data_IF_977205725065
#
_entry.id   IF_977205725065
#
_cell.length_a   1.000
_cell.length_b   1.000
_cell.length_c   1.000
_cell.angle_alpha   90.00
_cell.angle_beta   90.00
_cell.angle_gamma   90.00
#
_symmetry.space_group_name_H-M   'P 1'
#
loop_
_entity.id
_entity.type
_entity.pdbx_description
1 polymer ?
#
# COMPACT_ATOMS: atom_id res chain seq x y z
N UNK A 1 24.47 15.53 -2.25
CA UNK A 1 24.83 15.00 -2.82
C UNK A 1 24.06 14.14 -4.31
N UNK A 2 24.91 14.39 -5.66
CA UNK A 2 23.94 13.75 -6.38
C UNK A 2 23.51 12.30 -6.43
N UNK A 3 21.95 12.32 -6.77
CA UNK A 3 21.38 11.20 -6.69
C UNK A 3 20.37 10.76 -8.04
N UNK A 4 21.32 11.77 -8.87
CA UNK A 4 20.90 11.38 -10.21
C UNK A 4 20.98 9.56 -10.99
N UNK A 5 22.27 8.95 -10.49
CA UNK A 5 21.92 7.50 -10.71
C UNK A 5 21.43 6.79 -10.37
N UNK A 6 20.28 7.55 -8.71
CA UNK A 6 19.46 6.42 -8.28
C UNK A 6 18.16 6.68 -9.01
N UNK A 7 17.93 5.55 -10.15
CA UNK A 7 16.83 5.36 -10.54
C UNK A 7 15.74 4.74 -9.51
N UNK A 8 15.15 4.82 -8.63
CA UNK A 8 13.95 4.47 -7.54
C UNK A 8 13.14 4.32 -8.63
N UNK A 9 12.56 3.99 -9.39
CA UNK A 9 11.66 4.14 -10.43
C UNK A 9 11.57 3.03 -11.08
N UNK A 10 11.62 1.83 -10.78
CA UNK A 10 12.79 0.54 -11.22
C UNK A 10 11.45 -0.79 -11.99
N UNK A 11 11.53 -1.10 -13.00
CA UNK A 11 10.69 -2.31 -13.12
C UNK A 11 11.65 -3.54 -12.45
N UNK A 12 10.68 -4.81 -12.45
CA UNK A 12 11.63 -6.18 -12.27
C UNK A 12 11.84 -6.83 -10.81
N UNK A 13 11.80 -5.51 -10.04
CA UNK A 13 12.31 -6.14 -9.04
C UNK A 13 10.90 -6.71 -7.79
N UNK A 14 9.66 -5.98 -8.13
CA UNK A 14 8.38 -6.37 -7.70
C UNK A 14 8.16 -8.00 -7.35
N UNK A 15 8.49 -8.75 -8.61
CA UNK A 15 8.15 -10.37 -8.23
C UNK A 15 9.01 -11.02 -7.42
N UNK A 16 10.54 -10.30 -6.78
CA UNK A 16 11.80 -10.76 -6.16
C UNK A 16 10.71 -10.37 -4.73
N UNK A 17 10.45 -9.02 -4.38
CA UNK A 17 9.47 -8.63 -3.40
C UNK A 17 8.34 -9.14 -2.72
N UNK A 18 7.43 -9.53 -3.78
CA UNK A 18 6.60 -10.25 -3.24
C UNK A 18 6.72 -11.86 -2.79
N UNK A 19 7.80 -12.57 -3.58
CA UNK A 19 8.15 -13.82 -3.21
C UNK A 19 8.61 -13.56 -1.74
N UNK A 20 9.61 -12.86 -1.42
CA UNK A 20 10.13 -12.50 -0.20
C UNK A 20 9.02 -12.20 1.15
N UNK A 21 8.28 -11.53 0.43
CA UNK A 21 6.81 -11.42 1.31
C UNK A 21 5.86 -12.52 1.81
N UNK A 22 4.97 -12.05 2.86
CA UNK A 22 3.95 -13.63 3.54
C UNK A 22 3.00 -13.43 2.39
N UNK A 23 2.67 -13.17 1.18
CA UNK A 23 1.66 -12.86 0.25
C UNK A 23 0.96 -13.96 -0.27
N UNK A 24 -0.11 -14.64 -0.39
CA UNK A 24 -0.66 -15.30 -1.24
C UNK A 24 -1.69 -15.56 -2.31
N UNK A 25 -1.35 -15.92 -3.66
CA UNK A 25 -3.20 -16.53 -3.82
C UNK A 25 -4.09 -15.83 -3.14
N UNK A 26 -5.21 -15.07 -3.21
CA UNK A 26 -6.67 -14.65 -2.86
C UNK A 26 -6.20 -13.68 -1.74
N UNK A 27 -4.91 -13.24 -1.31
CA UNK A 27 -4.67 -11.87 -0.83
C UNK A 27 -5.00 -10.97 -1.11
N UNK A 28 -5.26 -9.70 -0.85
CA UNK A 28 -5.77 -8.21 -0.68
C UNK A 28 -4.83 -7.33 -0.29
N UNK A 29 -3.80 -6.95 -1.85
CA UNK A 29 -2.85 -6.04 -1.80
C UNK A 29 -3.53 -4.46 -1.90
N UNK A 30 -3.58 -3.17 -1.06
CA UNK A 30 -3.60 -2.14 -1.28
C UNK A 30 -2.28 -1.79 -1.90
N UNK A 31 -2.39 -0.57 -2.58
CA UNK A 31 -0.98 0.17 -3.39
C UNK A 31 -1.44 1.65 -3.40
N UNK A 32 -0.90 2.34 -3.84
CA UNK A 32 -0.34 3.97 -3.71
C UNK A 32 0.02 4.67 -4.93
N UNK A 33 -0.48 5.05 -5.83
CA UNK A 33 0.24 6.39 -6.85
C UNK A 33 -0.92 7.18 -7.17
N UNK A 34 -0.23 8.30 -6.77
CA UNK A 34 -1.48 9.57 -7.19
C UNK A 34 -1.97 9.82 -8.47
N UNK A 35 -0.42 10.02 -9.43
CA UNK A 35 -0.56 9.83 -10.79
C UNK A 35 -1.10 8.72 -11.71
N UNK A 36 -0.63 7.19 -11.03
CA UNK A 36 -0.74 5.96 -11.76
C UNK A 36 0.02 5.67 -12.35
N UNK A 37 1.55 6.46 -12.67
CA UNK A 37 2.06 5.92 -13.48
C UNK A 37 3.82 5.59 -12.81
N UNK A 38 3.70 5.45 -11.61
CA UNK A 38 4.98 5.31 -10.96
C UNK A 38 5.40 3.76 -11.57
N UNK A 39 6.53 3.50 -11.64
CA UNK A 39 6.78 2.40 -12.81
C UNK A 39 6.78 1.21 -11.47
N UNK A 40 7.91 1.26 -9.99
CA UNK A 40 7.67 0.04 -9.34
C UNK A 40 7.03 0.17 -9.04
N UNK A 41 5.55 1.03 -8.75
CA UNK A 41 3.96 0.39 -8.08
C UNK A 41 3.40 -0.25 -9.41
N UNK A 42 3.18 0.00 -11.03
CA UNK A 42 2.71 -0.28 -11.60
C UNK A 42 3.40 -1.86 -11.41
N UNK A 43 4.45 -1.93 -11.68
CA UNK A 43 4.95 -3.34 -11.98
C UNK A 43 5.05 -4.16 -10.52
N UNK A 44 4.49 -3.83 -9.47
CA UNK A 44 3.95 -4.26 -8.17
C UNK A 44 2.95 -4.80 -8.33
N UNK A 45 1.91 -4.07 -9.35
CA UNK A 45 0.50 -4.46 -9.09
C UNK A 45 0.36 -5.69 -10.33
N UNK A 46 1.48 -5.59 -11.43
CA UNK A 46 1.34 -6.34 -12.12
C UNK A 46 1.60 -8.08 -11.90
N UNK A 47 3.06 -8.04 -11.02
CA UNK A 47 3.32 -8.86 -10.30
C UNK A 47 2.51 -9.59 -9.51
N UNK A 48 1.83 -9.01 -8.64
CA UNK A 48 0.77 -9.32 -7.43
C UNK A 48 -0.29 -10.20 -8.53
N UNK A 49 -0.97 -9.30 -9.52
CA UNK A 49 -2.09 -10.04 -10.06
C UNK A 49 -1.95 -11.55 -10.77
N UNK A 50 -0.19 -11.29 -11.15
CA UNK A 50 0.10 -12.99 -11.81
C UNK A 50 0.03 -13.76 -10.44
N UNK A 51 0.59 -13.42 -8.95
CA UNK A 51 0.35 -14.50 -7.92
C UNK A 51 -1.19 -14.94 -7.66
N UNK A 52 -2.17 -14.51 -8.39
CA UNK A 52 -3.72 -14.46 -8.09
C UNK A 52 -3.99 -13.60 -6.61
N UNK A 53 -3.40 -12.26 -6.60
CA UNK A 53 -3.45 -11.41 -5.21
C UNK A 53 -4.66 -10.46 -5.83
N UNK A 54 -5.07 -9.70 -5.10
CA UNK A 54 -6.55 -9.10 -5.72
C UNK A 54 -5.98 -7.48 -5.68
N UNK A 55 -5.70 -6.77 -6.34
CA UNK A 55 -4.74 -5.42 -6.22
C UNK A 55 -5.92 -4.14 -6.41
N UNK A 56 -5.99 -3.37 -4.96
CA UNK A 56 -6.84 -2.35 -4.86
C UNK A 56 -5.85 -1.00 -5.12
N UNK A 57 -6.31 -0.13 -5.69
CA UNK A 57 -5.09 1.20 -5.75
C UNK A 57 -6.00 2.22 -5.49
N UNK A 58 -5.24 2.88 -4.42
CA UNK A 58 -5.37 4.28 -4.17
C UNK A 58 -5.05 5.44 -4.92
N UNK A 59 -5.87 6.12 -6.57
CA UNK A 59 -4.94 7.14 -7.11
C UNK A 59 -5.83 8.15 -7.51
N UNK A 60 -5.40 9.73 -8.04
CA UNK A 60 -6.23 10.28 -8.59
C UNK A 60 -6.74 10.18 -9.92
N UNK A 61 -7.98 9.65 -10.30
CA UNK A 61 -8.08 9.36 -11.82
C UNK A 61 -8.01 10.75 -12.68
N UNK A 62 -8.06 12.02 -11.88
CA UNK A 62 -8.14 13.46 -12.88
C UNK A 62 -6.36 13.56 -12.96
N UNK A 63 -5.60 13.11 -12.05
CA UNK A 63 -4.11 12.93 -12.32
C UNK A 63 -3.81 12.07 -13.19
N UNK A 64 -4.64 11.29 -13.36
CA UNK A 64 -4.15 9.92 -13.74
C UNK A 64 -4.21 10.04 -15.69
N UNK A 65 -5.28 10.83 -15.84
CA UNK A 65 -5.40 10.84 -16.99
C UNK A 65 -4.86 11.86 -17.55
N UNK A 66 -4.42 13.11 -16.77
CA UNK A 66 -3.72 14.26 -17.51
C UNK A 66 -2.00 13.83 -17.69
N UNK A 67 -1.68 12.49 -17.42
CA UNK A 67 -0.10 12.23 -17.45
C UNK A 67 -0.19 10.97 -18.35
N UNK A 68 0.86 10.81 -19.20
CA UNK A 68 1.10 9.45 -20.04
C UNK A 68 1.81 8.26 -18.95
N UNK A 69 1.57 6.94 -19.67
CA UNK A 69 1.91 5.89 -18.71
C UNK A 69 3.88 5.89 -19.20
N UNK A 70 4.61 5.52 -18.49
CA UNK A 70 6.32 5.60 -18.30
C UNK A 70 6.62 3.49 -18.11
N UNK A 71 5.55 2.82 -17.68
CA UNK A 71 6.03 1.62 -17.69
C UNK A 71 5.94 0.97 -18.67
N UNK A 72 6.70 -0.12 -18.68
CA UNK A 72 6.96 -1.21 -20.34
C UNK A 72 5.07 -1.41 -20.95
N UNK A 73 4.56 -2.15 -20.32
CA UNK A 73 3.42 -2.12 -20.12
C UNK A 73 2.59 -1.38 -21.19
N UNK A 74 3.08 -0.29 -21.28
CA UNK A 74 2.16 0.79 -21.67
C UNK A 74 0.71 0.84 -20.82
N UNK A 75 0.87 0.58 -19.81
CA UNK A 75 -0.38 1.14 -19.38
C UNK A 75 -0.13 1.73 -17.51
N UNK A 76 -1.23 2.49 -17.08
CA UNK A 76 -1.29 2.85 -15.74
C UNK A 76 -2.31 2.23 -14.70
N UNK A 77 -1.76 2.28 -13.14
CA UNK A 77 -1.84 1.74 -12.69
C UNK A 77 -3.44 1.29 -12.49
N UNK A 78 -4.82 2.32 -12.73
CA UNK A 78 -6.20 1.99 -12.36
C UNK A 78 -6.33 1.17 -13.71
N UNK A 79 -5.61 0.89 -14.95
CA UNK A 79 -5.78 0.39 -15.75
C UNK A 79 -5.63 -1.49 -15.56
N UNK A 80 -4.64 -1.63 -14.67
CA UNK A 80 -4.08 -3.07 -14.39
C UNK A 80 -4.86 -3.77 -13.02
N UNK A 81 -5.45 -2.92 -12.14
CA UNK A 81 -5.96 -3.18 -10.91
C UNK A 81 -7.25 -3.88 -10.78
N UNK A 82 -7.45 -4.36 -9.78
CA UNK A 82 -9.32 -5.36 -9.90
C UNK A 82 -10.12 -3.95 -9.49
N UNK A 83 -9.86 -3.08 -8.90
CA UNK A 83 -10.06 -1.54 -7.93
C UNK A 83 -9.69 -0.64 -8.04
N UNK A 84 -9.82 0.41 -8.57
CA UNK A 84 -9.33 1.74 -8.79
C UNK A 84 -10.58 2.86 -7.98
N UNK A 85 -9.43 3.04 -6.77
CA UNK A 85 -10.41 4.37 -5.96
C UNK A 85 -9.72 5.66 -5.74
N UNK A 86 -10.63 6.15 -6.50
CA UNK A 86 -10.33 7.72 -6.83
C UNK A 86 -10.06 8.40 -5.30
N UNK A 87 -8.80 8.99 -5.11
CA UNK A 87 -8.47 10.02 -3.73
C UNK A 87 -8.95 10.89 -3.94
N UNK A 88 -9.23 11.32 -5.51
CA UNK A 88 -9.83 13.10 -5.74
C UNK A 88 -8.72 14.15 -5.53
N UNK A 89 -7.30 13.66 -5.77
CA UNK A 89 -6.14 14.82 -5.57
C UNK A 89 -6.40 15.72 -7.10
N UNK A 90 -6.43 16.93 -6.61
CA UNK A 90 -5.95 17.52 -8.27
C UNK A 90 -4.58 16.86 -8.44
N UNK A 91 -4.58 17.49 -9.90
CA UNK A 91 -3.69 17.78 -11.02
C UNK A 91 -2.24 17.70 -10.05
N UNK A 92 -1.26 17.41 -9.91
CA UNK A 92 0.06 17.88 -9.66
C UNK A 92 -0.16 18.03 -8.06
N UNK A 93 -0.99 17.27 -7.49
CA UNK A 93 -1.22 17.08 -5.92
C UNK A 93 -2.02 18.20 -4.84
N UNK A 94 -1.01 19.77 -5.26
CA UNK A 94 -0.78 20.31 -4.55
C UNK A 94 -2.73 21.23 -4.08
N UNK A 95 -3.24 21.45 -3.60
CA UNK A 95 -4.31 21.94 -2.81
C UNK A 95 -4.48 23.39 -3.03
N UNK A 96 -3.19 24.41 -2.71
CA UNK A 96 -3.11 25.56 -2.15
C UNK A 96 -2.11 25.96 -2.98
N UNK A 97 -2.04 27.46 -3.58
CA UNK A 97 -1.53 28.61 -4.30
C UNK A 97 -1.17 29.39 -3.45
N UNK A 98 -0.05 30.35 -3.60
CA UNK A 98 0.24 31.52 -3.40
C UNK A 98 1.26 32.35 -4.35
N UNK A 99 0.57 33.65 -4.28
CA UNK A 99 1.37 34.67 -5.65
C UNK A 99 2.99 34.60 -5.26
N UNK A 100 3.25 34.49 -6.76
CA UNK A 100 4.74 34.57 -6.86
C UNK A 100 5.26 33.06 -6.28
N UNK A 101 4.83 31.95 -6.36
CA UNK A 101 5.29 30.24 -6.46
C UNK A 101 4.54 29.75 -7.29
N UNK A 102 5.23 29.44 -8.42
CA UNK A 102 4.67 28.49 -9.47
C UNK A 102 3.96 27.00 -9.11
N UNK A 103 4.51 26.75 -8.13
CA UNK A 103 4.24 25.25 -7.46
C UNK A 103 3.10 25.44 -6.38
N UNK A 104 1.78 23.94 -6.62
CA UNK A 104 0.88 24.12 -5.61
C UNK A 104 1.62 23.63 -4.94
N UNK A 105 0.95 23.62 -3.51
CA UNK A 105 1.83 22.97 -2.20
C UNK A 105 0.25 22.71 -1.31
N UNK A 106 0.87 21.77 -0.28
CA UNK A 106 -0.22 20.89 0.48
C UNK A 106 -1.02 19.47 -0.16
N UNK A 107 -0.20 18.71 -0.30
CA UNK A 107 -0.59 17.83 -1.09
C UNK A 107 -1.60 16.78 -0.75
N UNK A 108 -3.40 16.97 -1.60
CA UNK A 108 -4.11 16.27 -0.80
C UNK A 108 -3.90 14.59 -0.64
N UNK A 109 -3.50 14.39 -1.92
CA UNK A 109 -3.38 12.16 -1.48
C UNK A 109 -3.10 12.00 -0.42
N UNK A 110 -2.29 12.09 0.17
CA UNK A 110 -1.67 11.33 1.45
C UNK A 110 -2.86 11.42 2.85
N UNK A 111 -3.04 12.35 2.95
CA UNK A 111 -4.65 12.98 3.84
C UNK A 111 -6.08 11.64 3.25
N UNK A 112 -6.24 11.65 2.13
CA UNK A 112 -7.64 11.44 1.26
C UNK A 112 -6.99 9.79 1.40
N UNK A 113 -5.92 9.15 1.03
CA UNK A 113 -5.83 7.70 0.87
C UNK A 113 -5.86 7.02 2.43
N UNK A 114 -5.47 8.09 3.38
CA UNK A 114 -5.35 7.69 5.04
C UNK A 114 -6.74 7.50 5.27
N UNK A 115 -7.63 8.58 5.11
CA UNK A 115 -9.34 8.41 5.38
C UNK A 115 -9.47 7.21 4.40
N UNK A 116 -9.72 7.26 3.22
CA UNK A 116 -10.47 6.25 2.55
C UNK A 116 -10.16 5.01 3.45
N UNK A 117 -8.55 4.91 3.62
CA UNK A 117 -7.81 2.98 4.22
C UNK A 117 -8.91 2.95 5.35
N UNK A 118 -8.72 4.21 6.30
CA UNK A 118 -9.27 3.21 7.62
C UNK A 118 -10.55 3.43 7.46
N UNK A 119 -11.40 3.95 6.49
CA UNK A 119 -12.67 3.68 6.72
C UNK A 119 -12.85 2.39 5.67
N UNK A 120 -12.14 1.79 5.28
CA UNK A 120 -12.64 0.46 4.36
C UNK A 120 -12.46 -0.10 5.87
N UNK A 121 -11.19 -0.34 6.64
CA UNK A 121 -10.63 -1.10 7.56
C UNK A 121 -11.43 -0.96 8.58
N UNK A 122 -12.28 -0.17 9.08
CA UNK A 122 -13.52 -0.06 9.66
C UNK A 122 -14.67 -0.72 9.53
N UNK A 123 -15.26 -0.48 8.17
CA UNK A 123 -16.17 -1.20 7.30
C UNK A 123 -15.56 -3.19 7.60
N UNK A 124 -14.23 -3.35 7.36
CA UNK A 124 -13.33 -4.89 7.28
C UNK A 124 -13.82 -5.49 8.89
N UNK A 125 -13.05 -4.44 9.66
CA UNK A 125 -13.29 -5.29 11.10
C UNK A 125 -14.60 -5.78 11.33
N UNK A 126 -16.01 -4.56 11.44
CA UNK A 126 -17.11 -5.19 11.35
C UNK A 126 -17.68 -5.72 11.30
N UNK A 127 -17.32 -6.33 9.54
CA UNK A 127 -17.77 -7.46 8.82
C UNK A 127 -16.85 -8.78 9.34
N UNK A 128 -15.56 -8.65 9.81
CA UNK A 128 -15.07 -10.07 10.41
C UNK A 128 -15.93 -10.30 11.64
N UNK A 129 -16.31 -9.22 12.64
CA UNK A 129 -16.62 -9.11 13.81
C UNK A 129 -18.13 -10.43 13.56
N UNK A 130 -19.44 -9.53 12.37
CA UNK A 130 -20.12 -10.17 12.53
C UNK A 130 -20.38 -11.62 11.58
N UNK A 131 -18.87 -12.08 10.87
CA UNK A 131 -18.97 -13.16 10.62
C UNK A 131 -18.06 -13.92 11.82
N UNK A 132 -17.81 -13.74 13.16
CA UNK A 132 -17.33 -14.57 13.92
C UNK A 132 -15.98 -14.60 14.35
N UNK A 133 -15.19 -13.70 13.54
CA UNK A 133 -13.55 -13.49 12.76
C UNK A 133 -13.41 -12.46 14.11
N UNK A 134 -12.47 -12.03 14.90
CA UNK A 134 -12.14 -11.70 15.49
C UNK A 134 -10.69 -11.36 14.98
N UNK A 135 -10.21 -9.74 14.36
CA UNK A 135 -9.11 -9.18 13.94
C UNK A 135 -8.07 -8.80 15.08
N UNK A 136 -6.90 -8.95 14.87
CA UNK A 136 -5.87 -8.63 15.40
C UNK A 136 -5.44 -6.65 15.24
N UNK A 137 -5.84 -6.51 16.73
CA UNK A 137 -5.99 -4.97 16.71
C UNK A 137 -4.65 -4.66 17.36
N UNK A 138 -4.08 -3.52 17.04
CA UNK A 138 -2.51 -3.56 18.02
C UNK A 138 -2.77 -2.46 18.76
N UNK A 139 -2.71 -2.07 19.79
CA UNK A 139 -3.11 -1.21 21.37
C UNK A 139 -2.11 -1.06 21.49
N UNK A 140 -2.06 0.66 21.84
CA UNK A 140 -1.07 1.33 21.80
C UNK A 140 -0.12 1.50 22.76
N UNK A 141 1.27 1.16 22.87
CA UNK A 141 2.11 0.92 23.86
C UNK A 141 2.58 1.67 24.77
N UNK A 142 1.59 3.03 24.66
CA UNK A 142 1.70 3.61 25.62
C UNK A 142 0.60 3.95 26.80
N UNK A 143 -0.33 3.34 25.89
CA UNK A 143 -1.79 2.92 27.33
C UNK A 143 -1.33 2.06 28.22
N UNK A 144 -1.52 2.43 29.20
CA UNK A 144 -1.76 1.06 30.47
C UNK A 144 -2.29 -0.70 29.91
N UNK A 145 -1.13 -1.71 30.48
CA UNK A 145 -1.21 -2.83 29.60
C UNK A 145 -0.91 -2.76 28.31
N UNK A 146 -0.88 -2.01 27.15
CA UNK A 146 -0.51 -2.46 26.11
C UNK A 146 0.44 -3.07 25.57
N UNK A 147 1.58 -2.74 25.80
CA UNK A 147 2.48 -3.98 25.70
C UNK A 147 2.64 -5.03 26.34
N UNK A 148 1.48 -5.93 27.14
CA UNK A 148 0.98 -6.89 27.62
C UNK A 148 0.21 -7.55 26.92
N UNK A 149 -0.74 -6.64 26.51
CA UNK A 149 -1.68 -7.18 25.35
C UNK A 149 -1.21 -7.53 23.96
N UNK A 150 -0.23 -6.53 23.34
CA UNK A 150 0.25 -7.30 22.08
C UNK A 150 1.26 -8.15 22.32
N UNK A 151 1.93 -8.23 23.39
CA UNK A 151 2.75 -9.66 23.32
C UNK A 151 1.99 -10.69 23.78
N UNK A 152 1.11 -11.07 24.81
CA UNK A 152 0.47 -11.97 24.89
C UNK A 152 -0.42 -12.60 24.24
N UNK A 153 -1.42 -11.60 23.53
CA UNK A 153 -2.81 -11.60 23.12
C UNK A 153 -2.57 -11.42 21.12
N UNK A 154 -2.06 -10.64 21.08
CA UNK A 154 -1.71 -9.79 19.22
C UNK A 154 -1.09 -11.31 19.04
N UNK A 155 0.11 -11.21 19.48
CA UNK A 155 1.59 -11.53 19.02
C UNK A 155 1.29 -13.50 18.65
N UNK A 156 0.45 -14.15 18.99
CA UNK A 156 0.17 -15.44 18.90
C UNK A 156 -0.92 -15.35 17.61
N UNK A 157 -1.83 -14.46 17.61
CA UNK A 157 -2.75 -14.27 16.92
C UNK A 157 -2.20 -14.02 15.39
N UNK A 158 -0.85 -13.24 15.46
CA UNK A 158 -0.27 -12.69 14.51
C UNK A 158 0.51 -14.21 13.72
N UNK A 159 1.09 -14.80 14.31
CA UNK A 159 1.72 -16.33 14.69
C UNK A 159 0.64 -16.99 13.60
N UNK A 160 -0.55 -17.03 14.19
CA UNK A 160 -1.50 -17.96 13.46
C UNK A 160 -1.77 -17.56 12.05
N UNK A 161 -1.72 -16.81 11.85
CA UNK A 161 -2.41 -15.84 10.75
C UNK A 161 -1.26 -15.75 9.70
N UNK A 162 0.02 -15.72 10.08
CA UNK A 162 0.73 -15.35 8.82
C UNK A 162 2.49 -14.85 8.96
N UNK A 163 2.30 -14.64 10.51
CA UNK A 163 3.82 -13.71 10.58
C UNK A 163 5.25 -14.52 10.94
N UNK A 164 4.87 -16.08 11.27
CA UNK A 164 5.38 -17.06 11.92
C UNK A 164 6.77 -17.72 10.47
N UNK A 165 6.40 -17.45 9.22
CA UNK A 165 7.40 -17.27 8.06
C UNK A 165 8.62 -16.47 8.26
N UNK A 166 8.13 -14.98 8.89
CA UNK A 166 9.30 -14.28 8.60
C UNK A 166 9.98 -14.61 9.75
N UNK A 167 9.70 -14.45 10.82
CA UNK A 167 10.70 -14.83 12.16
C UNK A 167 11.17 -15.69 11.72
N UNK A 168 11.02 -17.12 11.41
CA UNK A 168 11.81 -18.57 11.10
C UNK A 168 12.57 -18.28 10.02
N UNK A 169 12.42 -16.82 9.30
CA UNK A 169 13.50 -17.33 8.06
C UNK A 169 14.49 -16.06 9.08
N UNK A 170 14.29 -15.01 9.81
CA UNK A 170 15.54 -14.60 10.40
C UNK A 170 16.07 -15.16 11.17
N UNK A 171 16.30 -16.75 11.68
CA UNK A 171 16.96 -17.63 12.46
C UNK A 171 18.12 -18.50 11.73
N UNK A 172 17.92 -17.91 10.42
CA UNK A 172 18.98 -18.73 9.17
C UNK A 172 20.10 -18.23 8.92
N UNK A 173 20.04 -16.41 8.79
CA UNK A 173 21.39 -16.09 9.69
C UNK A 173 21.60 -15.46 10.77
N UNK A 174 22.32 -16.40 11.05
CA UNK A 174 23.43 -16.04 11.37
C UNK A 174 24.68 -15.73 10.80
N UNK A 175 24.88 -14.68 10.98
CA UNK A 175 26.23 -14.06 10.13
C UNK A 175 27.45 -14.32 11.79
#
# INVERSE_FOLDING_TARGET
RDRSYLDTNMEGLAAYVLKASSMRPGDVLFVGSVSGRTKAVVDLAVEAKKMGIKVIAFTSLEYAKSVDPVHSSGKKLHEIVDLAIDNCAPSAEGMMTVEGIEAPYAAASGIASDYLLWSITSVAVDELMKRGKTPGILKSANFPGGNDYNLNELQPHYQKYGWEKIISKKKQFKI
#
